data_IF_586887537596
#
_entry.id   IF_586887537596
#
_cell.length_a   1.000
_cell.length_b   1.000
_cell.length_c   1.000
_cell.angle_alpha   90.00
_cell.angle_beta   90.00
_cell.angle_gamma   90.00
#
_symmetry.space_group_name_H-M   'P 1'
#
loop_
_entity.id
_entity.type
_entity.pdbx_description
1 polymer ?
#
# COMPACT_ATOMS: atom_id res chain seq x y z
N UNK A 1 40.28 -4.54 28.75
CA UNK A 1 38.83 -5.29 29.76
C UNK A 1 37.62 -4.18 29.83
N UNK A 2 37.16 -4.18 28.91
CA UNK A 2 35.87 -3.13 29.06
C UNK A 2 35.19 -4.41 29.91
N UNK A 3 34.02 -3.69 30.74
CA UNK A 3 32.86 -4.59 31.59
C UNK A 3 32.17 -4.88 30.45
N UNK A 4 31.84 -5.68 29.85
CA UNK A 4 30.79 -6.25 28.44
C UNK A 4 29.75 -6.41 29.02
N UNK A 5 28.88 -5.42 29.27
CA UNK A 5 27.45 -6.05 30.09
C UNK A 5 26.25 -6.76 29.36
N UNK A 6 26.15 -8.02 29.64
CA UNK A 6 25.10 -8.96 28.72
C UNK A 6 23.95 -8.40 29.69
N UNK A 7 22.81 -8.34 28.73
CA UNK A 7 21.46 -8.39 29.33
C UNK A 7 20.80 -9.16 28.87
N UNK A 8 19.84 -10.08 29.35
CA UNK A 8 19.08 -11.00 28.69
C UNK A 8 18.41 -11.18 29.36
N UNK A 9 17.07 -11.13 27.94
CA UNK A 9 15.72 -10.67 27.85
C UNK A 9 14.99 -12.17 27.02
N UNK A 10 13.50 -12.07 27.18
CA UNK A 10 12.29 -13.10 26.99
C UNK A 10 11.51 -12.06 25.74
N UNK A 11 11.03 -12.92 24.84
CA UNK A 11 9.87 -11.96 24.09
C UNK A 11 10.86 -10.81 23.11
N UNK A 12 10.08 -9.69 23.11
CA UNK A 12 10.45 -8.62 22.15
C UNK A 12 11.86 -7.32 23.08
N UNK A 13 12.57 -7.07 22.11
CA UNK A 13 13.07 -6.30 22.49
C UNK A 13 13.14 -5.03 21.73
N UNK A 14 13.16 -3.45 22.56
CA UNK A 14 13.09 -2.29 21.77
C UNK A 14 14.66 -1.87 21.95
N UNK A 15 15.44 -1.11 20.81
CA UNK A 15 16.82 -0.15 21.43
C UNK A 15 15.97 1.45 21.20
N UNK A 16 16.33 2.12 21.91
CA UNK A 16 15.84 3.53 22.46
C UNK A 16 16.95 3.93 22.47
N UNK A 17 18.38 3.43 22.64
CA UNK A 17 19.72 4.85 22.30
C UNK A 17 19.97 5.16 24.04
N UNK A 18 19.77 3.74 25.05
CA UNK A 18 20.01 3.98 26.46
C UNK A 18 21.21 2.80 26.42
N UNK A 19 21.55 2.13 25.43
CA UNK A 19 22.83 0.97 25.33
C UNK A 19 23.67 1.92 24.71
N UNK A 20 24.59 1.53 25.79
CA UNK A 20 26.36 2.09 25.31
C UNK A 20 26.63 1.41 23.62
N UNK A 21 26.90 1.95 22.98
CA UNK A 21 27.22 1.48 21.58
C UNK A 21 29.38 1.55 21.76
N UNK A 22 29.21 0.33 20.67
CA UNK A 22 28.43 -0.41 19.82
C UNK A 22 27.73 -1.81 20.19
N UNK A 23 26.18 -1.56 19.67
CA UNK A 23 25.29 -3.02 20.27
C UNK A 23 25.07 -3.67 19.68
N UNK A 24 24.99 -5.01 20.65
CA UNK A 24 24.96 -6.77 19.76
C UNK A 24 23.66 -7.01 20.20
N UNK A 25 22.70 -7.92 19.14
CA UNK A 25 21.82 -8.22 18.92
C UNK A 25 22.13 -9.80 18.71
N UNK A 26 21.65 -10.74 19.41
CA UNK A 26 22.12 -11.98 19.04
C UNK A 26 20.79 -12.77 18.97
N UNK A 27 20.95 -13.71 17.92
CA UNK A 27 20.04 -15.04 17.74
C UNK A 27 18.69 -14.41 17.99
N UNK A 28 17.85 -13.38 17.42
CA UNK A 28 16.55 -12.93 17.81
C UNK A 28 15.42 -13.36 16.28
N UNK A 29 14.12 -13.13 16.55
CA UNK A 29 13.73 -14.28 15.07
C UNK A 29 13.52 -13.26 14.16
N UNK A 30 12.99 -11.92 14.47
CA UNK A 30 12.91 -10.98 13.27
C UNK A 30 13.45 -9.76 13.76
N UNK A 31 14.52 -8.79 12.93
CA UNK A 31 15.02 -7.69 13.68
C UNK A 31 14.62 -6.79 12.38
N UNK A 32 13.79 -5.48 12.77
CA UNK A 32 13.28 -4.12 12.19
C UNK A 32 13.74 -3.17 12.51
N UNK A 33 14.86 -2.73 11.87
CA UNK A 33 15.73 -1.00 11.75
C UNK A 33 14.79 -0.09 10.82
N UNK A 34 14.03 0.97 11.74
CA UNK A 34 13.64 2.26 10.94
C UNK A 34 14.35 2.77 10.56
N UNK A 35 13.78 3.74 9.96
CA UNK A 35 14.53 5.25 9.36
C UNK A 35 14.99 6.20 11.01
N UNK A 36 16.51 6.04 10.90
CA UNK A 36 17.76 6.81 11.66
C UNK A 36 17.89 6.16 12.60
N UNK A 37 17.26 4.62 12.76
CA UNK A 37 17.68 3.71 14.22
C UNK A 37 19.33 3.71 14.60
N UNK A 38 20.30 3.97 13.41
CA UNK A 38 21.57 3.10 13.78
C UNK A 38 22.36 4.28 13.04
N UNK A 39 23.04 5.28 14.10
CA UNK A 39 23.78 6.42 13.21
C UNK A 39 25.02 6.39 13.07
N UNK A 40 25.46 4.93 13.18
CA UNK A 40 27.07 4.57 12.63
C UNK A 40 27.02 3.49 11.75
N UNK A 41 27.82 2.58 11.62
CA UNK A 41 27.91 1.24 10.79
C UNK A 41 26.67 -0.13 11.87
N UNK A 42 26.55 -0.27 10.49
CA UNK A 42 25.49 -1.98 10.89
C UNK A 42 26.04 -2.80 10.39
N UNK A 43 26.12 -3.98 11.07
CA UNK A 43 27.02 -5.68 10.44
C UNK A 43 25.53 -6.76 10.80
N UNK A 44 25.67 -7.14 9.81
CA UNK A 44 24.67 -8.43 9.69
C UNK A 44 25.32 -9.70 9.77
N UNK A 45 25.41 -10.67 10.34
CA UNK A 45 26.29 -12.03 10.41
C UNK A 45 25.23 -13.09 10.26
N UNK A 46 25.56 -13.87 9.36
CA UNK A 46 24.79 -15.10 9.31
C UNK A 46 23.16 -14.90 9.52
N UNK A 47 22.37 -13.79 9.32
CA UNK A 47 20.49 -13.74 9.07
C UNK A 47 20.44 -14.90 8.11
N UNK A 48 18.73 -14.99 8.22
CA UNK A 48 18.33 -16.00 7.34
C UNK A 48 18.06 -15.37 5.81
N UNK A 49 17.20 -14.47 6.46
CA UNK A 49 16.55 -13.44 5.28
C UNK A 49 17.10 -11.92 5.61
N UNK A 50 17.83 -11.41 4.48
CA UNK A 50 18.13 -10.37 4.27
C UNK A 50 17.15 -9.07 3.54
N UNK A 51 16.48 -8.37 4.28
CA UNK A 51 15.41 -7.17 3.18
C UNK A 51 15.96 -6.03 3.04
N UNK A 52 16.22 -5.35 2.29
CA UNK A 52 16.75 -3.83 2.36
C UNK A 52 16.55 -2.89 1.63
N UNK A 53 16.64 -1.51 2.04
CA UNK A 53 16.31 -0.50 0.96
C UNK A 53 17.57 0.37 0.83
N UNK A 54 18.96 -0.46 1.04
CA UNK A 54 19.87 0.32 1.49
C UNK A 54 20.98 -0.71 0.52
N UNK A 55 22.06 -0.29 -0.14
CA UNK A 55 23.21 -1.07 -0.78
C UNK A 55 23.61 -1.46 0.36
N UNK A 56 24.08 -2.79 0.01
CA UNK A 56 25.06 -3.94 0.99
C UNK A 56 26.09 -4.18 0.47
N UNK A 57 27.66 -4.36 0.94
CA UNK A 57 28.80 -4.16 1.24
C UNK A 57 30.02 -3.30 0.98
N UNK A 58 29.26 -2.26 1.63
CA UNK A 58 29.78 -1.43 2.15
C UNK A 58 30.32 -1.91 3.07
N UNK A 59 31.89 -1.99 3.43
CA UNK A 59 32.42 -2.72 4.57
C UNK A 59 32.80 -1.87 6.12
N UNK A 60 31.78 -1.99 6.40
CA UNK A 60 31.05 -1.48 7.88
C UNK A 60 32.15 -2.19 9.00
N UNK A 61 32.63 -0.90 9.77
CA UNK A 61 33.70 -1.60 10.73
C UNK A 61 33.47 -1.56 12.64
N UNK A 62 32.41 -2.86 12.69
CA UNK A 62 31.64 -2.72 14.07
C UNK A 62 32.60 -3.07 14.65
N UNK A 63 33.25 -2.12 15.69
CA UNK A 63 34.26 -2.77 17.16
C UNK A 63 33.71 -3.65 17.65
N UNK A 64 34.33 -3.87 18.94
CA UNK A 64 33.89 -4.77 19.85
C UNK A 64 32.34 -4.17 20.85
N UNK A 65 31.41 -4.98 20.90
CA UNK A 65 30.02 -4.18 21.48
C UNK A 65 30.66 -4.16 22.92
N UNK A 66 30.25 -3.05 23.21
CA UNK A 66 30.25 -2.56 24.71
C UNK A 66 28.68 -3.07 25.36
N UNK A 67 27.76 -3.55 24.37
CA UNK A 67 26.13 -3.68 24.99
C UNK A 67 26.08 -4.89 23.85
N UNK A 68 25.54 -6.25 24.75
CA UNK A 68 25.23 -7.15 23.87
C UNK A 68 23.57 -7.64 24.76
N UNK A 69 22.83 -7.42 23.91
CA UNK A 69 21.10 -8.02 23.81
C UNK A 69 21.06 -9.46 23.20
N UNK A 70 20.69 -10.43 24.44
CA UNK A 70 20.33 -11.68 23.72
C UNK A 70 19.65 -12.26 24.87
N UNK A 71 19.00 -13.71 24.64
CA UNK A 71 18.39 -14.84 25.32
C UNK A 71 17.17 -15.18 24.54
N UNK A 72 15.92 -15.44 24.89
CA UNK A 72 15.36 -16.48 23.94
C UNK A 72 14.74 -14.91 23.44
N UNK A 73 15.16 -14.38 22.26
CA UNK A 73 14.35 -13.31 21.68
C UNK A 73 13.14 -13.45 20.49
N UNK A 74 12.22 -13.35 20.72
CA UNK A 74 11.14 -12.93 19.43
C UNK A 74 11.50 -11.90 18.18
N UNK A 75 11.49 -10.87 18.45
CA UNK A 75 11.11 -9.39 17.53
C UNK A 75 12.59 -8.34 18.17
N UNK A 76 13.42 -8.34 17.51
CA UNK A 76 14.10 -6.90 17.81
C UNK A 76 14.04 -5.72 16.92
N UNK A 77 13.43 -4.54 17.79
CA UNK A 77 13.55 -3.34 17.16
C UNK A 77 14.49 -1.80 17.53
N UNK A 78 14.54 -1.34 16.45
CA UNK A 78 15.30 -0.35 16.36
C UNK A 78 14.16 1.00 16.37
N UNK A 79 14.42 1.78 17.45
CA UNK A 79 13.74 2.97 17.10
C UNK A 79 14.63 3.88 16.92
N UNK A 80 14.13 5.47 16.11
CA UNK A 80 14.83 6.43 15.58
C UNK A 80 15.82 6.27 16.85
N UNK A 81 16.98 6.77 16.32
CA UNK A 81 17.95 7.21 17.57
C UNK A 81 18.17 5.84 18.08
N UNK A 82 17.84 5.06 17.55
CA UNK A 82 17.42 3.67 18.92
C UNK A 82 19.24 3.15 19.18
N UNK A 83 20.01 3.59 18.30
CA UNK A 83 21.64 3.14 18.44
C UNK A 83 22.37 4.63 18.14
N UNK A 84 23.26 4.78 19.31
CA UNK A 84 24.13 6.03 19.14
C UNK A 84 25.22 6.21 18.01
N UNK A 85 25.48 4.46 18.22
CA UNK A 85 27.08 3.72 17.40
C UNK A 85 26.31 2.95 16.51
N UNK A 86 27.52 2.19 16.77
CA UNK A 86 27.31 1.04 15.64
C UNK A 86 27.07 -0.25 16.15
N UNK A 87 26.22 -0.99 15.17
CA UNK A 87 25.03 -1.68 15.73
C UNK A 87 25.74 -2.84 14.83
N UNK A 88 25.88 -4.34 15.62
CA UNK A 88 25.74 -5.76 14.92
C UNK A 88 24.61 -6.73 15.50
N UNK A 89 24.25 -7.30 14.12
CA UNK A 89 23.04 -8.35 14.46
C UNK A 89 23.59 -9.44 14.12
N UNK A 90 23.64 -10.33 15.01
CA UNK A 90 23.76 -12.01 14.16
C UNK A 90 23.00 -12.94 14.23
N UNK A 91 22.72 -14.20 13.58
CA UNK A 91 22.07 -15.21 13.80
C UNK A 91 20.86 -14.75 13.79
N UNK A 92 20.04 -13.95 13.03
CA UNK A 92 18.32 -13.46 13.45
C UNK A 92 18.02 -14.35 11.89
N UNK A 93 16.66 -14.84 12.28
CA UNK A 93 15.69 -15.37 11.12
C UNK A 93 15.81 -14.46 9.80
N UNK A 94 15.06 -13.33 10.49
CA UNK A 94 14.92 -12.04 9.19
C UNK A 94 15.38 -10.62 9.73
N UNK A 95 16.12 -10.16 8.48
CA UNK A 95 16.37 -8.62 9.05
C UNK A 95 15.54 -7.62 8.05
N UNK A 96 15.27 -6.64 8.63
CA UNK A 96 14.19 -5.65 7.62
C UNK A 96 14.99 -4.39 7.86
N UNK A 97 15.92 -3.79 6.98
CA UNK A 97 16.31 -2.27 6.85
C UNK A 97 15.92 -1.50 6.13
N UNK A 98 15.17 -0.16 6.60
CA UNK A 98 14.49 0.48 5.90
C UNK A 98 15.15 1.19 5.36
N UNK A 99 14.79 2.24 4.60
CA UNK A 99 15.08 3.14 3.61
C UNK A 99 15.68 4.41 4.64
N UNK A 100 17.02 4.64 5.21
CA UNK A 100 17.59 5.47 5.85
C UNK A 100 17.41 4.80 7.12
N UNK A 101 17.73 3.67 7.42
CA UNK A 101 17.80 3.24 8.51
C UNK A 101 18.92 3.08 9.31
N UNK A 102 20.04 3.76 8.54
CA UNK A 102 21.68 3.17 8.91
C UNK A 102 22.45 4.71 8.40
N UNK A 103 23.23 5.39 9.36
CA UNK A 103 23.62 6.06 9.14
C UNK A 103 25.50 6.77 8.01
N UNK A 104 25.67 4.75 8.35
CA UNK A 104 27.25 4.83 8.16
C UNK A 104 26.68 3.55 6.64
N UNK A 105 27.73 2.95 6.75
CA UNK A 105 27.76 1.69 5.76
C UNK A 105 27.34 -0.05 6.35
N UNK A 106 26.38 -0.21 5.92
CA UNK A 106 25.80 -1.67 5.40
C UNK A 106 26.33 -3.10 5.27
N UNK A 107 27.13 -3.66 6.00
CA UNK A 107 27.87 -4.94 6.00
C UNK A 107 27.06 -6.16 5.79
N UNK A 108 26.73 -7.21 5.22
CA UNK A 108 25.69 -8.64 4.99
C UNK A 108 26.55 -9.19 5.06
N UNK A 109 27.14 -10.23 6.00
CA UNK A 109 28.19 -11.76 6.04
C UNK A 109 27.29 -13.14 6.40
N UNK A 110 27.42 -14.47 5.41
CA UNK A 110 26.67 -15.11 5.52
C UNK A 110 25.39 -15.59 5.47
N UNK A 111 24.68 -14.63 4.84
CA UNK A 111 23.39 -14.32 4.54
C UNK A 111 22.55 -16.07 3.78
N UNK A 112 21.34 -16.30 4.25
CA UNK A 112 21.11 -17.45 3.08
C UNK A 112 20.46 -16.49 2.04
N UNK A 113 20.07 -15.42 2.18
CA UNK A 113 19.52 -14.71 1.53
C UNK A 113 19.27 -13.37 1.09
N UNK A 114 19.57 -12.86 0.24
CA UNK A 114 19.67 -10.67 0.22
C UNK A 114 18.43 -10.85 -0.38
N UNK A 115 17.37 -9.58 -0.24
CA UNK A 115 16.58 -8.71 -1.06
C UNK A 115 17.35 -7.66 -0.71
N UNK A 116 17.40 -6.74 -2.23
CA UNK A 116 18.00 -5.34 -1.69
C UNK A 116 17.68 -4.22 -2.94
N UNK A 117 17.17 -3.44 -3.02
CA UNK A 117 16.90 -2.39 -3.53
C UNK A 117 17.40 -0.80 -3.17
N UNK A 118 17.64 -0.11 -3.96
CA UNK A 118 18.39 0.82 -3.26
C UNK A 118 17.34 2.26 -3.45
N UNK A 119 16.35 2.82 -2.52
CA UNK A 119 15.25 3.30 -2.23
C UNK A 119 15.53 4.61 -1.05
N UNK A 120 15.37 5.71 -1.81
CA UNK A 120 15.41 7.14 -1.04
C UNK A 120 13.96 7.23 -0.36
N UNK A 121 13.92 7.36 0.98
CA UNK A 121 12.74 7.46 2.17
C UNK A 121 11.44 8.35 1.35
N UNK A 122 10.22 7.60 1.08
CA UNK A 122 9.21 8.67 0.44
C UNK A 122 9.37 9.81 0.80
N UNK A 123 9.42 9.66 2.08
CA UNK A 123 9.05 10.98 2.79
C UNK A 123 9.50 10.65 4.51
N UNK A 124 9.62 11.80 5.14
CA UNK A 124 10.06 11.54 6.74
C UNK A 124 9.10 10.87 7.79
N UNK A 125 9.23 10.19 8.28
CA UNK A 125 8.41 9.15 9.39
C UNK A 125 7.47 9.47 10.07
N UNK A 126 7.67 11.23 10.36
CA UNK A 126 6.22 12.10 11.56
C UNK A 126 5.98 12.45 11.00
N UNK A 127 5.80 12.40 8.88
CA UNK A 127 4.82 13.18 8.85
C UNK A 127 3.17 12.12 8.11
N UNK A 128 3.80 11.09 8.67
CA UNK A 128 2.46 9.87 8.14
C UNK A 128 1.62 9.81 8.43
N UNK A 129 -0.29 9.70 8.39
CA UNK A 129 -1.40 10.21 8.91
C UNK A 129 -1.40 8.70 9.44
N UNK A 130 -0.70 7.63 9.60
CA UNK A 130 -1.05 6.14 9.92
C UNK A 130 0.63 5.82 9.67
N UNK A 131 1.27 5.89 11.07
CA UNK A 131 2.87 4.94 11.48
C UNK A 131 2.88 4.18 12.75
N UNK A 132 2.65 2.69 12.37
CA UNK A 132 2.49 1.53 13.26
C UNK A 132 3.61 0.98 13.08
N UNK A 133 4.21 0.57 14.25
CA UNK A 133 5.10 -0.43 14.73
C UNK A 133 5.01 -1.39 15.77
N UNK A 134 5.57 -2.99 15.17
CA UNK A 134 5.51 -4.04 16.47
C UNK A 134 4.65 -5.06 15.39
N UNK A 135 3.89 -6.08 16.57
CA UNK A 135 3.16 -7.09 15.96
C UNK A 135 1.93 -6.44 16.27
N UNK A 136 1.04 -7.17 14.94
CA UNK A 136 -0.56 -7.08 14.96
C UNK A 136 -1.27 -5.78 15.53
N UNK A 137 -0.55 -4.62 14.72
CA UNK A 137 -1.14 -3.57 15.34
C UNK A 137 -2.31 -3.17 14.51
N UNK A 138 -3.16 -2.38 14.87
CA UNK A 138 -4.13 -1.48 13.00
C UNK A 138 -4.38 -0.08 13.72
N UNK A 139 -4.80 0.26 12.22
CA UNK A 139 -4.69 1.83 12.16
C UNK A 139 -6.04 2.15 11.00
N UNK A 140 -6.03 3.24 11.32
CA UNK A 140 -7.19 4.33 10.41
C UNK A 140 -7.09 5.78 9.90
N UNK A 141 -7.05 5.92 8.99
CA UNK A 141 -7.28 7.34 8.79
C UNK A 141 -8.41 7.89 8.01
N UNK A 142 -8.75 9.15 7.31
CA UNK A 142 -10.14 9.29 6.72
C UNK A 142 -9.74 10.52 6.39
N UNK A 143 -9.27 10.83 4.57
CA UNK A 143 -8.84 11.97 3.91
C UNK A 143 -7.39 12.15 4.80
N UNK A 144 -6.50 10.92 4.91
CA UNK A 144 -5.13 11.85 4.60
C UNK A 144 -4.36 12.36 3.59
N UNK A 145 -3.64 12.95 4.16
CA UNK A 145 -2.63 13.84 3.37
C UNK A 145 -1.23 13.27 2.86
N UNK A 146 -0.72 11.95 3.32
CA UNK A 146 0.60 11.61 3.38
C UNK A 146 0.79 10.36 3.00
N UNK A 147 0.09 9.78 4.24
CA UNK A 147 -0.39 8.45 3.87
C UNK A 147 0.08 7.40 5.12
N UNK A 148 0.40 5.81 4.75
CA UNK A 148 0.60 4.80 5.74
C UNK A 148 2.07 4.46 5.64
N UNK A 149 2.77 4.42 6.85
CA UNK A 149 3.85 3.66 7.18
C UNK A 149 3.62 2.60 8.61
N UNK A 150 4.48 1.00 7.94
CA UNK A 150 4.24 0.15 8.99
C UNK A 150 5.41 -0.70 8.62
N UNK A 151 6.10 -0.86 10.23
CA UNK A 151 6.85 -1.62 10.88
C UNK A 151 7.03 -2.72 11.49
N UNK A 152 6.71 -4.05 11.25
CA UNK A 152 6.78 -5.62 12.08
C UNK A 152 6.41 -6.22 11.47
N UNK A 153 4.70 -6.81 12.10
CA UNK A 153 4.21 -8.12 11.03
C UNK A 153 2.78 -8.46 11.66
N UNK A 154 1.81 -8.83 10.92
CA UNK A 154 0.28 -8.99 10.97
C UNK A 154 -0.25 -7.35 11.16
N UNK A 155 0.19 -6.36 10.49
CA UNK A 155 -0.48 -5.54 10.55
C UNK A 155 -2.27 -4.84 9.84
N UNK A 156 -3.23 -4.31 10.51
CA UNK A 156 -4.21 -4.31 9.67
C UNK A 156 -4.23 -2.78 9.79
N UNK A 157 -4.62 -2.10 8.37
CA UNK A 157 -4.34 -0.53 8.01
C UNK A 157 -5.91 -0.46 7.32
N UNK A 158 -6.59 0.60 7.63
CA UNK A 158 -7.75 1.29 6.57
C UNK A 158 -7.40 2.69 6.46
N UNK A 159 -7.77 2.76 4.87
CA UNK A 159 -7.50 4.29 4.63
C UNK A 159 -8.65 4.67 4.31
N UNK A 160 -9.39 5.68 4.38
CA UNK A 160 -10.47 6.00 3.78
C UNK A 160 -10.56 7.31 3.08
N UNK A 161 -11.53 7.77 1.93
CA UNK A 161 -11.49 8.99 1.57
C UNK A 161 -10.43 9.63 1.04
N UNK A 162 -9.30 8.67 0.43
CA UNK A 162 -8.18 9.34 -0.07
C UNK A 162 -8.36 10.52 -1.70
N UNK A 163 -7.99 11.29 -1.27
CA UNK A 163 -8.37 12.48 -2.48
C UNK A 163 -6.94 13.29 -2.76
N UNK A 164 -5.70 13.07 -2.18
CA UNK A 164 -4.20 13.76 -2.37
C UNK A 164 -3.35 12.29 -2.40
N UNK A 165 -2.90 12.95 -3.35
CA UNK A 165 -1.38 11.66 -3.68
C UNK A 165 -0.94 11.25 -2.25
N UNK A 166 -0.73 9.58 -1.94
CA UNK A 166 -0.70 9.20 -0.84
C UNK A 166 1.09 8.21 -1.22
N UNK A 167 1.58 8.07 -0.06
CA UNK A 167 2.95 6.81 0.33
C UNK A 167 2.70 5.74 0.92
N UNK A 168 2.88 4.33 0.51
CA UNK A 168 2.74 3.12 1.10
C UNK A 168 3.55 2.79 1.63
N UNK A 169 4.49 2.95 2.76
CA UNK A 169 5.67 2.46 3.13
C UNK A 169 5.71 1.23 4.66
N UNK A 170 5.44 -0.11 3.04
CA UNK A 170 5.55 -1.26 3.80
C UNK A 170 7.00 -2.03 4.64
N UNK A 171 7.01 -2.72 5.74
CA UNK A 171 8.44 -3.45 6.47
C UNK A 171 8.34 -4.42 7.01
N UNK A 172 8.48 -5.39 6.54
CA UNK A 172 7.65 -6.48 7.66
C UNK A 172 7.10 -7.97 6.72
N UNK A 173 6.21 -8.21 7.34
CA UNK A 173 5.24 -9.53 6.73
C UNK A 173 3.87 -9.87 7.29
N UNK A 174 3.33 -10.16 6.78
CA UNK A 174 1.44 -10.62 6.74
C UNK A 174 1.09 -9.18 6.95
N UNK A 175 1.49 -8.13 6.48
CA UNK A 175 0.70 -6.69 6.34
C UNK A 175 -0.45 -6.47 5.73
N UNK A 176 -1.54 -6.12 6.06
CA UNK A 176 -2.67 -6.07 5.04
C UNK A 176 -3.29 -4.34 5.38
N UNK A 177 -3.50 -3.70 4.13
CA UNK A 177 -3.29 -2.63 3.95
C UNK A 177 -5.14 -2.77 2.79
N UNK A 178 -5.98 -1.97 3.02
CA UNK A 178 -7.23 -1.37 2.25
C UNK A 178 -6.81 0.30 2.45
N UNK A 179 -7.20 0.89 1.23
CA UNK A 179 -7.20 2.40 0.68
C UNK A 179 -8.30 2.52 -0.29
N UNK A 180 -9.13 3.30 0.54
CA UNK A 180 -10.54 3.54 -0.60
C UNK A 180 -9.99 5.31 -0.72
N UNK A 181 -10.95 5.63 -1.73
CA UNK A 181 -10.73 7.28 -2.60
C UNK A 181 -11.10 7.58 -4.09
N UNK A 182 -10.78 8.54 -4.34
CA UNK A 182 -11.07 9.01 -5.53
C UNK A 182 -9.73 10.02 -6.02
N UNK A 183 -9.50 9.54 -7.77
CA UNK A 183 -8.80 11.09 -7.87
C UNK A 183 -7.54 10.96 -7.54
N UNK A 184 -7.33 10.03 -6.90
CA UNK A 184 -5.48 10.12 -5.69
C UNK A 184 -4.58 9.09 -6.62
N UNK A 185 -3.13 9.33 -6.66
CA UNK A 185 -2.43 8.43 -6.85
C UNK A 185 -1.89 7.68 -5.25
N UNK A 186 -1.65 6.38 -5.36
CA UNK A 186 -0.92 5.66 -4.19
C UNK A 186 0.46 4.73 -4.84
N UNK A 187 1.56 5.38 -4.27
CA UNK A 187 2.90 4.94 -4.49
C UNK A 187 3.32 4.24 -3.33
N UNK A 188 3.56 2.78 -3.70
CA UNK A 188 3.37 1.45 -2.51
C UNK A 188 5.00 1.04 -2.87
N UNK A 189 5.81 1.27 -1.37
CA UNK A 189 6.97 0.65 -1.04
C UNK A 189 6.87 -0.29 -0.46
N UNK A 190 7.34 -1.67 -0.48
CA UNK A 190 7.13 -3.12 0.57
C UNK A 190 8.43 -3.42 0.25
N UNK A 191 8.83 -3.94 1.37
CA UNK A 191 10.34 -4.15 2.01
C UNK A 191 9.82 -5.26 2.96
N UNK A 192 10.05 -6.95 2.42
CA UNK A 192 9.45 -8.14 3.30
C UNK A 192 8.21 -8.88 2.51
N UNK A 193 7.81 -9.80 2.97
CA UNK A 193 6.84 -10.69 2.26
C UNK A 193 5.44 -10.88 3.33
N UNK A 194 4.84 -11.79 2.32
CA UNK A 194 3.72 -11.76 2.41
C UNK A 194 2.35 -10.23 2.52
N UNK A 195 3.00 -9.56 2.07
CA UNK A 195 1.68 -8.24 2.65
C UNK A 195 1.26 -7.88 1.47
N UNK A 196 -0.10 -7.30 1.45
CA UNK A 196 -1.35 -7.35 0.88
C UNK A 196 -1.50 -5.85 0.96
N UNK A 197 -1.33 -4.82 -0.09
CA UNK A 197 -2.18 -3.57 -0.26
C UNK A 197 -3.24 -3.64 -1.14
N UNK A 198 -4.25 -3.21 -0.87
CA UNK A 198 -5.71 -2.97 -2.11
C UNK A 198 -6.02 -1.95 -2.05
N UNK A 199 -6.12 -1.32 -3.53
CA UNK A 199 -6.38 -0.47 -3.73
C UNK A 199 -7.76 0.18 -4.24
N UNK A 200 -8.53 0.82 -3.91
CA UNK A 200 -9.93 1.21 -4.35
C UNK A 200 -9.84 1.26 -5.99
N UNK A 201 -11.15 1.33 -6.56
CA UNK A 201 -11.20 1.28 -7.76
C UNK A 201 -11.21 2.68 -8.51
N UNK A 202 -11.57 3.74 -7.88
CA UNK A 202 -11.53 5.24 -8.20
C UNK A 202 -9.27 5.96 -8.38
N UNK A 203 -9.01 4.87 -7.85
CA UNK A 203 -7.26 5.46 -7.10
C UNK A 203 -6.73 4.93 -8.59
N UNK A 204 -5.27 5.82 -8.66
CA UNK A 204 -4.66 5.15 -9.36
C UNK A 204 -3.23 4.42 -8.30
N UNK A 205 -2.63 2.79 -8.28
CA UNK A 205 -1.54 2.71 -8.43
C UNK A 205 -0.53 2.84 -8.94
N UNK A 206 0.50 2.78 -8.16
CA UNK A 206 2.15 2.36 -8.48
C UNK A 206 2.95 1.79 -7.68
N UNK A 207 3.45 0.50 -8.14
CA UNK A 207 4.17 -0.08 -6.72
C UNK A 207 5.71 0.08 -7.75
N UNK A 208 6.20 1.16 -6.41
CA UNK A 208 7.54 1.90 -6.81
C UNK A 208 8.77 0.68 -6.35
N UNK A 209 8.45 0.24 -5.71
CA UNK A 209 9.84 -0.76 -4.85
C UNK A 209 8.63 -1.76 -4.46
N UNK A 210 9.23 -3.05 -4.93
CA UNK A 210 8.99 -4.52 -4.26
C UNK A 210 10.13 -5.24 -4.22
N UNK A 211 10.49 -5.33 -2.85
CA UNK A 211 12.23 -5.74 -2.07
C UNK A 211 11.44 -6.91 -1.34
N UNK A 212 11.37 -8.21 -1.83
CA UNK A 212 11.11 -9.14 -1.50
C UNK A 212 10.20 -10.42 -2.16
N UNK A 213 9.13 -10.96 -1.49
CA UNK A 213 8.85 -11.80 -2.29
C UNK A 213 7.36 -12.33 -1.70
N UNK A 214 6.55 -12.92 -2.25
CA UNK A 214 4.70 -13.10 -1.95
C UNK A 214 3.79 -11.91 -1.61
N UNK A 215 4.69 -10.56 -2.00
CA UNK A 215 3.67 -9.43 -1.74
C UNK A 215 2.76 -9.60 -3.10
N UNK A 216 1.70 -8.87 -2.31
CA UNK A 216 0.75 -8.64 -3.61
C UNK A 216 0.42 -6.57 -3.18
N UNK A 217 -0.34 -6.18 -4.83
CA UNK A 217 -0.77 -5.02 -4.48
C UNK A 217 -2.20 -5.11 -5.62
N UNK A 218 -2.99 -5.69 -5.31
CA UNK A 218 -4.54 -5.69 -5.59
C UNK A 218 -5.05 -4.13 -6.35
N UNK A 219 -5.09 -3.95 -7.31
CA UNK A 219 -6.35 -2.49 -7.70
C UNK A 219 -7.47 -3.31 -7.90
N UNK A 220 -8.69 -3.11 -6.91
CA UNK A 220 -9.98 -3.31 -7.42
C UNK A 220 -10.49 -2.77 -8.43
N UNK A 221 -11.14 -3.55 -9.82
CA UNK A 221 -11.88 -2.81 -11.03
C UNK A 221 -13.09 -2.08 -10.77
N UNK A 222 -13.14 -0.90 -11.97
CA UNK A 222 -13.71 0.05 -12.03
C UNK A 222 -15.37 -0.82 -11.96
N UNK A 223 -16.06 -0.44 -11.28
CA UNK A 223 -18.02 -0.80 -10.93
C UNK A 223 -18.51 -0.12 -12.19
N UNK A 224 -18.51 -1.73 -13.00
CA UNK A 224 -19.23 -0.81 -14.31
C UNK A 224 -20.90 -0.32 -14.21
N UNK A 225 -21.65 -0.58 -12.96
CA UNK A 225 -22.54 0.08 -12.30
C UNK A 225 -22.60 1.67 -12.10
N UNK A 226 -21.17 2.31 -12.15
CA UNK A 226 -20.70 3.73 -11.72
C UNK A 226 -20.82 3.86 -13.39
N UNK A 227 -20.74 3.58 -14.56
CA UNK A 227 -20.59 4.04 -15.73
C UNK A 227 -22.16 4.48 -16.27
N UNK A 228 -23.04 3.40 -15.51
CA UNK A 228 -24.01 3.33 -16.58
C UNK A 228 -24.86 4.54 -15.50
N UNK A 229 -25.43 5.46 -16.51
CA UNK A 229 -26.12 6.55 -16.07
C UNK A 229 -27.54 6.65 -15.93
N UNK A 230 -27.68 5.74 -16.90
CA UNK A 230 -29.62 5.29 -16.96
C UNK A 230 -29.43 3.85 -17.79
N UNK A 231 -30.30 3.51 -16.68
CA UNK A 231 -30.40 1.64 -16.80
C UNK A 231 -31.48 1.42 -18.18
N UNK A 232 -31.37 0.43 -18.54
CA UNK A 232 -32.48 -0.10 -19.89
C UNK A 232 -33.90 -0.18 -18.33
N UNK A 233 -33.91 -0.95 -17.31
CA UNK A 233 -35.63 -0.18 -16.63
C UNK A 233 -35.80 0.67 -16.27
N UNK A 234 -34.92 1.45 -16.26
CA UNK A 234 -35.15 2.89 -15.54
C UNK A 234 -35.58 4.20 -16.65
N UNK A 235 -34.80 3.72 -18.06
CA UNK A 235 -35.16 4.22 -18.98
C UNK A 235 -36.67 3.87 -19.60
N UNK A 236 -37.18 2.56 -19.17
CA UNK A 236 -38.48 1.98 -19.86
C UNK A 236 -39.19 2.05 -19.24
N UNK A 237 -39.47 2.74 -17.49
CA UNK A 237 -40.41 3.06 -16.68
C UNK A 237 -40.27 4.42 -16.96
N UNK A 238 -39.33 5.13 -17.08
CA UNK A 238 -39.39 6.71 -17.20
C UNK A 238 -40.23 7.39 -18.87
N UNK A 239 -40.44 5.54 -19.90
CA UNK A 239 -41.02 5.88 -21.04
C UNK A 239 -42.51 5.92 -21.41
N UNK A 240 -43.14 5.37 -19.89
CA UNK A 240 -44.59 5.22 -19.32
C UNK A 240 -45.30 4.88 -20.31
N UNK A 241 -45.93 5.27 -21.31
CA UNK A 241 -46.97 5.25 -22.24
C UNK A 241 -46.96 6.42 -23.43
N UNK A 242 -47.00 5.12 -24.69
CA UNK A 242 -47.44 6.19 -26.06
C UNK A 242 -45.84 5.53 -26.75
N UNK A 243 -45.79 6.40 -27.69
CA UNK A 243 -44.25 6.08 -28.75
C UNK A 243 -43.59 7.24 -28.65
N UNK A 244 -42.26 6.62 -28.26
CA UNK A 244 -41.39 7.41 -26.98
C UNK A 244 -39.31 6.87 -28.03
N UNK A 245 -38.72 7.80 -27.96
CA UNK A 245 -37.36 7.23 -27.72
C UNK A 245 -36.40 7.65 -26.83
N UNK A 246 -36.05 6.46 -26.16
CA UNK A 246 -35.56 6.07 -25.13
C UNK A 246 -33.58 6.07 -25.45
N UNK A 247 -32.80 6.16 -24.52
CA UNK A 247 -31.81 5.86 -24.62
C UNK A 247 -31.64 5.26 -22.80
N UNK A 248 -30.45 4.24 -23.20
CA UNK A 248 -30.33 3.07 -22.28
C UNK A 248 -28.68 2.88 -22.37
N UNK A 249 -27.80 2.81 -21.24
CA UNK A 249 -26.68 1.58 -21.13
C UNK A 249 -26.64 0.42 -20.48
N UNK A 250 -26.23 -0.49 -20.91
CA UNK A 250 -25.90 -2.49 -20.18
C UNK A 250 -24.31 -2.22 -20.41
N UNK A 251 -23.72 -3.46 -19.39
CA UNK A 251 -22.19 -3.06 -19.08
C UNK A 251 -22.19 -4.15 -20.31
N UNK A 252 -20.91 -3.87 -20.94
CA UNK A 252 -20.49 -4.81 -21.64
C UNK A 252 -19.35 -6.10 -21.10
N UNK A 253 -19.29 -7.32 -21.76
CA UNK A 253 -18.14 -7.83 -21.61
C UNK A 253 -16.89 -7.91 -22.53
N UNK A 254 -16.27 -6.54 -22.74
CA UNK A 254 -15.05 -6.51 -23.17
C UNK A 254 -14.07 -6.16 -22.46
N UNK A 255 -13.30 -6.29 -22.88
CA UNK A 255 -11.83 -6.17 -21.76
C UNK A 255 -10.65 -4.83 -22.62
N UNK A 256 -11.23 -4.52 -23.78
CA UNK A 256 -10.81 -3.28 -24.29
C UNK A 256 -12.15 -2.11 -25.30
N UNK A 257 -11.90 -0.77 -24.56
CA UNK A 257 -12.74 0.15 -25.19
C UNK A 257 -12.68 0.36 -26.77
N UNK A 258 -13.47 0.10 -27.61
CA UNK A 258 -13.27 -0.06 -29.09
C UNK A 258 -13.51 1.55 -29.38
N UNK A 259 -13.95 2.78 -28.59
CA UNK A 259 -13.74 4.34 -28.53
C UNK A 259 -12.50 4.83 -28.17
N UNK A 260 -11.91 4.53 -27.37
CA UNK A 260 -10.94 5.35 -26.86
C UNK A 260 -8.70 4.32 -27.34
N UNK A 261 -9.64 2.77 -27.44
CA UNK A 261 -8.59 2.11 -27.92
C UNK A 261 -7.29 1.99 -27.00
N UNK A 262 -8.41 1.90 -25.58
CA UNK A 262 -7.07 1.09 -24.05
C UNK A 262 -7.92 0.07 -23.79
N UNK A 263 -7.23 -0.70 -23.25
CA UNK A 263 -7.77 -1.45 -22.15
C UNK A 263 -8.62 -1.17 -21.04
N UNK A 264 -9.48 -1.28 -20.43
CA UNK A 264 -10.70 -1.00 -19.48
C UNK A 264 -11.28 -2.01 -18.50
N UNK A 265 -11.64 -1.73 -17.29
CA UNK A 265 -11.92 -2.74 -16.41
C UNK A 265 -13.42 -2.29 -16.50
N UNK A 266 -13.82 -1.51 -16.97
CA UNK A 266 -15.48 -1.28 -16.97
C UNK A 266 -16.00 -0.99 -18.56
N UNK A 267 -16.74 -1.38 -19.24
CA UNK A 267 -17.68 -0.83 -20.78
C UNK A 267 -18.53 -1.00 -20.51
N UNK A 268 -19.08 0.29 -20.83
CA UNK A 268 -21.15 -0.06 -20.96
C UNK A 268 -21.32 0.60 -22.37
N UNK A 269 -21.91 -0.22 -23.33
CA UNK A 269 -22.99 0.13 -24.51
C UNK A 269 -24.34 1.02 -24.68
N UNK A 270 -24.40 2.16 -24.86
CA UNK A 270 -24.96 3.05 -25.54
C UNK A 270 -25.72 2.76 -26.16
N UNK A 271 -27.27 2.37 -26.15
CA UNK A 271 -28.21 2.11 -26.84
C UNK A 271 -29.13 2.71 -27.54
N UNK A 272 -29.64 3.19 -28.17
CA UNK A 272 -31.12 3.79 -28.44
C UNK A 272 -32.06 3.16 -29.24
N UNK A 273 -33.24 3.45 -28.65
CA UNK A 273 -34.44 2.67 -29.03
C UNK A 273 -35.75 3.04 -29.21
N UNK A 274 -36.40 3.78 -30.26
CA UNK A 274 -37.48 3.87 -30.45
C UNK A 274 -38.88 2.30 -30.23
N UNK A 275 -40.19 2.66 -29.48
CA UNK A 275 -40.95 1.85 -29.49
C UNK A 275 -42.14 2.58 -28.76
N UNK A 276 -43.10 1.80 -28.87
CA UNK A 276 -44.65 2.29 -28.45
C UNK A 276 -44.67 1.00 -26.80
N UNK A 277 -44.65 2.36 -26.09
CA UNK A 277 -44.52 1.82 -24.19
C UNK A 277 -45.61 1.51 -23.88
N UNK A 278 -46.53 0.63 -23.03
CA UNK A 278 -47.48 0.82 -22.35
C UNK A 278 -46.88 0.03 -21.21
N UNK A 279 -47.08 0.96 -20.21
CA UNK A 279 -46.54 0.79 -18.57
C UNK A 279 -45.53 0.95 -18.23
N UNK A 280 -44.49 0.77 -19.34
CA UNK A 280 -42.69 0.88 -19.29
C UNK A 280 -42.06 -0.09 -20.25
N UNK A 281 -43.53 -0.89 -20.86
CA UNK A 281 -43.16 -2.18 -22.04
C UNK A 281 -43.18 -1.75 -23.27
N UNK A 282 -41.63 -2.28 -23.69
CA UNK A 282 -41.95 -1.82 -25.54
C UNK A 282 -42.80 -2.69 -25.71
N UNK A 283 -43.86 -2.92 -26.47
CA UNK A 283 -45.08 -3.12 -27.32
C UNK A 283 -44.59 -3.60 -28.52
N UNK A 284 -43.98 -2.45 -29.44
CA UNK A 284 -43.65 -2.62 -30.63
C UNK A 284 -42.28 -1.83 -30.94
N UNK A 285 -41.08 -2.44 -31.19
CA UNK A 285 -39.87 -1.84 -31.63
C UNK A 285 -39.95 -1.11 -33.13
N UNK A 286 -40.14 0.23 -33.18
CA UNK A 286 -39.89 1.02 -34.63
C UNK A 286 -38.13 0.98 -34.80
N UNK A 287 -37.36 1.29 -34.12
CA UNK A 287 -36.00 1.63 -34.33
C UNK A 287 -35.07 1.09 -32.84
N UNK A 288 -34.13 0.27 -33.48
CA UNK A 288 -32.89 0.10 -32.61
C UNK A 288 -31.62 0.24 -32.96
N UNK A 289 -30.50 1.08 -32.04
CA UNK A 289 -29.18 0.84 -32.22
C UNK A 289 -28.83 -0.82 -32.87
N UNK A 290 -28.58 -1.10 -33.73
CA UNK A 290 -27.32 -1.98 -33.77
C UNK A 290 -26.01 -2.09 -33.46
N UNK A 291 -25.48 -0.98 -34.11
CA UNK A 291 -24.12 -0.46 -32.72
C UNK A 291 -24.15 0.15 -31.83
N UNK A 292 -24.48 -0.29 -30.63
CA UNK A 292 -24.72 0.84 -29.76
C UNK A 292 -22.69 1.45 -29.95
N UNK A 293 -22.97 2.97 -28.69
CA UNK A 293 -21.47 3.50 -28.93
C UNK A 293 -21.14 2.57 -27.78
N UNK A 294 -20.18 2.26 -27.43
CA UNK A 294 -19.41 2.03 -26.10
C UNK A 294 -18.79 3.04 -25.57
N UNK A 295 -18.76 3.23 -24.17
CA UNK A 295 -17.73 4.15 -23.59
C UNK A 295 -17.36 3.27 -22.46
N UNK A 296 -16.11 3.69 -21.48
CA UNK A 296 -15.17 2.87 -20.46
C UNK A 296 -14.88 4.40 -19.53
N UNK A 297 -14.71 3.57 -18.11
CA UNK A 297 -14.14 4.34 -17.56
C UNK A 297 -13.20 5.67 -17.96
N UNK A 298 -12.33 5.41 -19.11
CA UNK A 298 -11.22 6.21 -19.39
C UNK A 298 -11.80 7.57 -20.30
N UNK A 299 -12.91 7.34 -20.94
CA UNK A 299 -13.52 7.74 -22.10
C UNK A 299 -15.09 8.51 -22.00
N UNK A 300 -15.70 7.96 -20.54
CA UNK A 300 -16.83 8.40 -20.39
C UNK A 300 -16.91 9.39 -19.36
N UNK A 301 -17.79 10.32 -19.42
CA UNK A 301 -17.83 11.68 -18.91
C UNK A 301 -18.62 11.23 -17.68
N UNK A 302 -19.65 10.20 -17.02
CA UNK A 302 -19.68 9.80 -16.31
C UNK A 302 -18.92 9.42 -14.93
N UNK A 303 -17.95 9.15 -15.60
CA UNK A 303 -16.56 8.26 -14.91
C UNK A 303 -15.77 9.22 -14.23
N UNK A 304 -16.05 11.02 -14.51
CA UNK A 304 -15.58 11.90 -14.06
C UNK A 304 -16.48 12.75 -13.10
N UNK A 305 -17.76 12.39 -12.80
CA UNK A 305 -18.55 13.27 -12.44
C UNK A 305 -18.49 13.79 -11.02
N UNK A 306 -17.62 14.68 -10.78
CA UNK A 306 -17.65 15.86 -9.95
C UNK A 306 -18.35 16.05 -9.05
N UNK A 307 -19.65 15.50 -9.06
CA UNK A 307 -21.24 15.62 -7.88
C UNK A 307 -20.69 15.55 -7.08
N UNK A 308 -20.05 16.30 -5.87
CA UNK A 308 -20.16 16.04 -4.58
C UNK A 308 -21.81 15.48 -4.13
N UNK A 309 -21.41 14.73 -3.74
CA UNK A 309 -22.80 14.02 -2.54
C UNK A 309 -23.41 14.90 -1.66
N UNK A 310 -24.80 14.83 -1.47
CA UNK A 310 -25.78 15.98 -0.57
C UNK A 310 -24.72 15.67 0.83
N UNK A 311 -24.23 14.55 1.07
CA UNK A 311 -23.02 14.56 2.61
C UNK A 311 -21.69 15.77 1.96
N UNK A 312 -21.11 15.23 1.20
CA UNK A 312 -20.26 15.93 0.86
C UNK A 312 -20.32 17.73 0.35
N UNK A 313 -21.35 17.71 -0.12
CA UNK A 313 -22.09 19.79 -0.20
C UNK A 313 -21.64 19.94 1.18
N UNK A 314 -22.09 18.80 1.90
CA UNK A 314 -22.62 19.91 3.50
C UNK A 314 -21.76 20.33 4.05
N UNK A 315 -20.85 19.81 3.86
CA UNK A 315 -19.06 19.62 4.33
C UNK A 315 -18.32 20.63 4.29
N UNK A 316 -18.25 20.58 2.40
CA UNK A 316 -17.86 21.99 2.01
C UNK A 316 -18.41 23.35 2.48
N UNK A 317 -19.59 23.52 3.22
CA UNK A 317 -20.23 24.62 3.30
C UNK A 317 -20.05 24.64 4.98
N UNK A 318 -19.00 24.08 5.30
CA UNK A 318 -19.32 24.35 6.71
C UNK A 318 -17.77 24.95 7.41
#
# INVERSE_FOLDING_TARGET
MTDETADTYDGDVTLTGHEDAPVAVRDPEDVFLRADSVAGDLELRNPEYVFTHRPTGGGADVDDPETVVRGDLEDGYAEPEGVTGDAAVADAEDVFVSAGAVGGHLSVVGPENVYADEVEPPRDPGEYDVALTGWKQSGSSSDPDAGVRVTGAHHEVTVEKTRTDIDVYVVGHDHEIEITGRSAGVSVYLLGYDNTVTVGPYLDSEVVADTGFDNEVAAQPYPVEDLVETSKAEAFDRAGFGRRKVTYQVPSDDDWCPNCGEPADAIVARHQMEALFVFGHPIRTYERSTNPAKECEHCSRSAFDAELTESERKDVLR
#
